data_IF_944679222495
#
_entry.id   IF_944679222495
#
_cell.length_a   1.000
_cell.length_b   1.000
_cell.length_c   1.000
_cell.angle_alpha   90.00
_cell.angle_beta   90.00
_cell.angle_gamma   90.00
#
_symmetry.space_group_name_H-M   'P 1'
#
loop_
_entity.id
_entity.type
_entity.pdbx_description
1 polymer ?
#
# COMPACT_ATOMS: atom_id res chain seq x y z
N UNK A 1 -1.93 28.67 23.36
CA UNK A 1 -0.63 27.92 23.26
C UNK A 1 -1.06 27.09 21.72
N UNK A 2 -0.11 27.06 20.98
CA UNK A 2 -0.33 26.08 19.79
C UNK A 2 -0.54 25.07 20.03
N UNK A 3 -1.23 23.98 19.85
CA UNK A 3 -1.17 22.32 20.20
C UNK A 3 -0.38 21.79 18.87
N UNK A 4 1.00 21.25 18.96
CA UNK A 4 1.48 20.31 18.47
C UNK A 4 1.58 19.21 18.26
N UNK A 5 1.15 18.17 17.38
CA UNK A 5 0.72 16.86 17.95
C UNK A 5 2.28 16.16 17.36
N UNK A 6 2.35 14.48 17.78
CA UNK A 6 3.49 13.40 17.17
C UNK A 6 3.45 13.42 16.31
N UNK A 7 2.24 13.52 15.38
CA UNK A 7 2.75 12.78 14.27
C UNK A 7 0.94 13.14 13.48
N UNK A 8 1.83 13.61 12.23
CA UNK A 8 0.31 14.18 11.39
C UNK A 8 0.50 13.75 9.68
N UNK A 9 -0.01 12.65 9.24
CA UNK A 9 -0.28 12.20 8.12
C UNK A 9 0.10 13.97 6.95
N UNK A 10 1.09 14.24 5.80
CA UNK A 10 1.27 15.00 5.02
C UNK A 10 0.42 14.50 3.92
N UNK A 11 -0.77 15.06 3.58
CA UNK A 11 -2.10 14.50 2.59
C UNK A 11 -2.45 15.70 1.95
N UNK A 12 -2.52 16.00 0.61
CA UNK A 12 -2.39 16.86 -0.01
C UNK A 12 -3.39 16.80 -1.34
N UNK A 13 -3.98 17.40 -2.51
CA UNK A 13 -5.47 18.08 -3.16
C UNK A 13 -4.88 16.64 -3.91
N UNK A 14 -3.69 16.69 -4.38
CA UNK A 14 -3.57 15.37 -5.43
C UNK A 14 -3.86 14.01 -4.74
N UNK A 15 -3.06 13.47 -3.43
CA UNK A 15 -3.74 12.39 -2.90
C UNK A 15 -5.36 12.25 -2.71
N UNK A 16 -5.43 13.51 -2.16
CA UNK A 16 -7.85 13.50 -2.91
C UNK A 16 -8.31 12.92 -4.00
N UNK A 17 -7.38 13.79 -5.03
CA UNK A 17 -7.70 13.33 -6.23
C UNK A 17 -7.84 11.98 -6.62
N UNK A 18 -6.69 11.60 -6.26
CA UNK A 18 -6.43 10.22 -6.52
C UNK A 18 -8.00 9.27 -6.07
N UNK A 19 -7.90 9.23 -4.79
CA UNK A 19 -9.25 8.69 -4.16
C UNK A 19 -10.37 9.04 -4.76
N UNK A 20 -11.02 10.27 -5.00
CA UNK A 20 -12.04 10.60 -5.78
C UNK A 20 -12.53 9.98 -7.14
N UNK A 21 -11.52 9.96 -7.83
CA UNK A 21 -11.28 9.46 -8.77
C UNK A 21 -11.31 7.91 -8.80
N UNK A 22 -10.52 6.79 -8.04
CA UNK A 22 -11.11 5.66 -7.59
C UNK A 22 -12.59 5.51 -7.30
N UNK A 23 -12.82 6.02 -6.61
CA UNK A 23 -14.44 5.98 -6.12
C UNK A 23 -15.47 6.75 -7.37
N UNK A 24 -14.99 7.38 -8.48
CA UNK A 24 -15.60 7.71 -9.29
C UNK A 24 -15.30 6.73 -10.26
N UNK A 25 -14.38 5.61 -10.28
CA UNK A 25 -14.24 4.84 -11.21
C UNK A 25 -14.86 3.24 -11.42
N UNK A 26 -16.01 3.10 -10.16
CA UNK A 26 -16.78 2.02 -10.32
C UNK A 26 -15.83 0.79 -9.27
N UNK A 27 -14.61 0.96 -9.44
CA UNK A 27 -13.75 -0.11 -9.07
C UNK A 27 -12.83 0.61 -7.80
N UNK A 28 -13.27 0.26 -6.70
CA UNK A 28 -12.88 0.78 -4.99
C UNK A 28 -12.26 -0.52 -4.57
N UNK A 29 -11.43 -1.39 -5.28
CA UNK A 29 -10.93 -2.53 -4.63
C UNK A 29 -9.81 -3.01 -5.21
N UNK A 30 -9.21 -3.63 -4.85
CA UNK A 30 -7.97 -4.33 -5.49
C UNK A 30 -8.06 -4.38 -6.90
N UNK A 31 -7.12 -3.83 -8.23
CA UNK A 31 -7.59 -3.82 -9.44
C UNK A 31 -6.18 -2.47 -10.25
N UNK A 32 -6.90 -2.36 -11.10
CA UNK A 32 -5.28 -1.31 -12.04
C UNK A 32 -4.53 -0.70 -11.20
N UNK A 33 -5.47 0.40 -10.24
CA UNK A 33 -4.52 1.31 -9.73
C UNK A 33 -3.42 0.49 -8.37
N UNK A 34 -3.75 -0.94 -7.87
CA UNK A 34 -2.79 -1.38 -7.33
C UNK A 34 -2.25 -1.88 -7.83
N UNK A 35 -2.03 -2.60 -9.08
CA UNK A 35 -0.69 -2.99 -10.17
C UNK A 35 0.33 -1.78 -10.37
N UNK A 36 -0.26 -0.89 -10.74
CA UNK A 36 0.27 0.42 -11.43
C UNK A 36 1.53 0.97 -10.29
N UNK A 37 0.72 0.80 -8.80
CA UNK A 37 1.46 0.65 -7.26
C UNK A 37 2.08 -0.32 -7.23
N UNK A 38 1.64 -1.47 -7.15
CA UNK A 38 3.07 -2.61 -7.14
C UNK A 38 4.25 -2.34 -8.30
N UNK A 39 3.97 -2.23 -9.39
CA UNK A 39 4.67 -2.23 -10.59
C UNK A 39 5.86 -0.60 -10.59
N UNK A 40 5.26 0.54 -9.71
CA UNK A 40 5.86 1.31 -9.16
C UNK A 40 6.92 0.91 -8.52
N UNK A 41 5.99 0.48 -7.03
CA UNK A 41 6.95 0.35 -6.11
C UNK A 41 7.81 -0.86 -6.49
N UNK A 42 8.10 -1.47 -7.32
CA UNK A 42 8.92 -2.86 -7.52
C UNK A 42 9.75 -2.31 -8.25
N UNK A 43 9.92 -1.42 -9.03
CA UNK A 43 11.00 -0.19 -9.67
C UNK A 43 11.81 0.54 -8.94
N UNK A 44 10.85 1.35 -7.87
CA UNK A 44 11.33 2.11 -6.75
C UNK A 44 12.23 1.15 -5.73
N UNK A 45 12.14 0.11 -5.03
CA UNK A 45 12.99 -0.67 -4.48
C UNK A 45 13.47 -1.92 -4.92
N UNK A 46 14.02 -1.62 -6.23
CA UNK A 46 15.09 -2.18 -7.19
C UNK A 46 14.52 -3.76 -7.24
N UNK A 47 13.42 -4.28 -7.18
CA UNK A 47 13.09 -5.78 -7.43
C UNK A 47 12.28 -6.28 -8.56
N UNK A 48 11.87 -7.22 -8.85
CA UNK A 48 11.23 -7.75 -9.57
C UNK A 48 9.94 -8.03 -9.52
N UNK A 49 9.55 -8.56 -8.30
CA UNK A 49 7.87 -8.21 -7.92
C UNK A 49 7.66 -7.55 -6.87
N UNK A 50 7.03 -6.73 -6.51
CA UNK A 50 5.97 -6.10 -5.61
C UNK A 50 4.70 -6.80 -5.45
N UNK A 51 4.07 -6.75 -3.98
CA UNK A 51 3.09 -7.54 -3.98
C UNK A 51 2.30 -6.65 -2.54
N UNK A 52 1.30 -5.76 -3.10
CA UNK A 52 0.23 -5.02 -2.31
C UNK A 52 -0.26 -5.85 -1.08
N UNK A 53 -0.46 -5.05 0.03
CA UNK A 53 -1.56 -5.70 0.82
C UNK A 53 -2.05 -4.40 1.97
N UNK A 54 -2.94 -4.94 2.69
CA UNK A 54 -3.54 -4.23 3.49
C UNK A 54 -2.58 -3.63 5.00
N UNK A 55 -1.47 -4.17 5.28
CA UNK A 55 -0.96 -3.99 6.72
C UNK A 55 0.52 -5.00 6.08
N UNK A 56 1.35 -3.72 6.95
CA UNK A 56 2.76 -4.83 6.59
C UNK A 56 2.37 -5.65 7.95
N UNK A 57 1.84 -5.98 8.56
CA UNK A 57 1.49 -7.61 9.33
C UNK A 57 1.40 -8.51 8.34
N UNK A 58 0.02 -8.77 7.64
CA UNK A 58 -0.30 -9.14 6.41
C UNK A 58 1.04 -9.54 5.60
N UNK A 59 1.94 -8.36 4.65
CA UNK A 59 3.13 -8.88 4.22
C UNK A 59 4.36 -9.67 5.13
N UNK A 60 4.71 -9.71 6.21
CA UNK A 60 5.02 -10.31 6.91
C UNK A 60 4.67 -11.52 7.03
N UNK A 61 3.25 -11.85 7.42
CA UNK A 61 2.69 -13.01 7.98
C UNK A 61 2.43 -14.05 6.34
N UNK A 62 2.50 -13.70 5.38
CA UNK A 62 2.49 -13.67 3.97
C UNK A 62 3.74 -14.62 3.60
N UNK A 63 5.06 -13.98 4.11
CA UNK A 63 5.95 -13.69 3.48
C UNK A 63 6.51 -15.15 4.59
N UNK A 64 6.27 -15.30 5.79
CA UNK A 64 6.52 -16.62 6.67
C UNK A 64 5.46 -17.63 6.17
N UNK A 65 4.64 -17.60 5.83
CA UNK A 65 3.85 -18.31 5.24
C UNK A 65 4.16 -19.33 3.88
N UNK A 66 4.38 -18.17 2.59
CA UNK A 66 5.44 -18.71 1.41
C UNK A 66 6.09 -19.54 1.84
N UNK A 67 7.52 -18.78 2.96
CA UNK A 67 8.67 -19.74 3.05
C UNK A 67 8.42 -21.00 3.60
N UNK A 68 7.11 -21.64 3.81
CA UNK A 68 6.29 -22.53 4.37
C UNK A 68 6.94 -23.06 6.06
N UNK A 69 7.32 -21.95 6.27
CA UNK A 69 7.64 -22.61 8.12
C UNK A 69 6.87 -23.26 8.56
N UNK A 70 7.43 -24.03 9.79
CA UNK A 70 6.93 -24.67 10.96
C UNK A 70 7.25 -24.43 12.14
N UNK A 71 6.62 -25.32 12.87
CA UNK A 71 6.50 -24.82 14.23
C UNK A 71 7.80 -25.61 14.83
N UNK A 72 8.66 -25.25 15.20
CA UNK A 72 10.18 -25.54 16.22
C UNK A 72 9.79 -26.78 16.51
#
# INVERSE_FOLDING_TARGET
MTNVPFFRPDIDDEDVAAVVEALRSGWITTGPRVQAFEAAFARYVGTAHAVAVNSCTAALHLALAALGLRRG
#
